data_IF_981264528081
#
_entry.id   IF_981264528081
#
_cell.length_a   1.000
_cell.length_b   1.000
_cell.length_c   1.000
_cell.angle_alpha   90.00
_cell.angle_beta   90.00
_cell.angle_gamma   90.00
#
_symmetry.space_group_name_H-M   'P 1'
#
loop_
_entity.id
_entity.type
_entity.pdbx_description
1 polymer ?
#
# COMPACT_ATOMS: atom_id res chain seq x y z
N UNK A 1 -9.03 12.34 4.01
CA UNK A 1 -9.62 12.12 3.08
C UNK A 1 -9.21 11.09 2.41
N UNK A 2 -10.43 10.48 1.94
CA UNK A 2 -10.65 9.04 1.00
C UNK A 2 -10.74 9.12 -0.18
N UNK A 3 -9.64 8.98 -0.97
CA UNK A 3 -10.14 8.64 -2.06
C UNK A 3 -11.11 8.07 -3.31
N UNK A 4 -12.22 8.19 -3.78
CA UNK A 4 -12.72 7.64 -4.32
C UNK A 4 -12.63 6.98 -5.44
N UNK A 5 -11.44 7.24 -6.11
CA UNK A 5 -11.46 6.47 -7.70
C UNK A 5 -10.96 5.03 -7.37
N UNK A 6 -10.84 4.53 -8.49
CA UNK A 6 -9.86 3.24 -9.41
C UNK A 6 -9.05 4.19 -9.55
N UNK A 7 -7.57 3.30 -9.08
CA UNK A 7 -6.59 3.84 -9.09
C UNK A 7 -5.58 2.54 -9.95
N UNK A 8 -4.88 2.86 -11.23
CA UNK A 8 -4.25 1.76 -11.69
C UNK A 8 -2.50 2.71 -11.61
N UNK A 9 -1.93 1.77 -10.68
CA UNK A 9 -0.04 2.15 -10.65
C UNK A 9 0.63 1.50 -11.66
N UNK A 10 1.21 1.90 -12.19
CA UNK A 10 2.45 0.80 -13.18
C UNK A 10 3.60 1.78 -12.55
N UNK A 11 5.10 0.51 -12.44
CA UNK A 11 6.12 1.12 -12.30
C UNK A 11 6.85 0.87 -13.24
N UNK A 12 7.11 1.75 -13.96
CA UNK A 12 8.39 2.01 -15.27
C UNK A 12 9.50 1.47 -14.80
N UNK A 13 10.02 2.07 -13.64
CA UNK A 13 11.46 1.73 -13.11
C UNK A 13 11.57 1.86 -11.59
N UNK A 14 12.35 1.59 -10.73
CA UNK A 14 12.73 1.13 -9.33
C UNK A 14 12.13 0.24 -8.69
N UNK A 15 12.77 -0.25 -7.29
CA UNK A 15 12.26 -1.10 -7.05
C UNK A 15 11.78 -0.62 -5.24
N UNK A 16 10.38 -1.57 -4.52
CA UNK A 16 10.00 -0.72 -3.21
C UNK A 16 9.04 -0.98 -2.29
N UNK A 17 8.01 -0.99 -1.95
CA UNK A 17 7.00 -1.49 -0.87
C UNK A 17 5.99 -0.43 -1.03
N UNK A 18 4.82 -1.20 -1.25
CA UNK A 18 3.30 -0.70 -1.00
C UNK A 18 2.81 -1.45 -0.47
N UNK A 19 2.59 -0.46 0.69
CA UNK A 19 0.84 -1.04 1.77
C UNK A 19 -0.46 -0.13 1.76
N UNK A 20 -1.36 -1.30 1.31
CA UNK A 20 -2.66 -1.11 1.63
C UNK A 20 -3.21 -1.19 3.02
N UNK A 21 -4.23 -0.72 3.67
CA UNK A 21 -4.89 -1.02 4.89
C UNK A 21 -6.28 -1.00 4.27
N UNK A 22 -6.32 -2.05 4.09
CA UNK A 22 -8.19 -2.88 4.00
C UNK A 22 -9.08 -2.43 5.22
N UNK A 23 -10.12 -2.02 5.09
CA UNK A 23 -10.69 -1.92 5.94
C UNK A 23 -11.11 -3.05 7.03
N UNK A 24 -11.39 -3.46 7.91
CA UNK A 24 -11.74 -4.46 8.35
C UNK A 24 -10.82 -5.47 8.31
N UNK A 25 -10.03 -5.59 7.50
CA UNK A 25 -8.77 -7.03 7.28
C UNK A 25 -7.74 -6.79 8.48
N UNK A 26 -7.67 -7.69 8.75
CA UNK A 26 -6.48 -7.91 10.00
C UNK A 26 -4.70 -8.11 9.60
N UNK A 27 -4.57 -7.80 10.71
CA UNK A 27 -2.90 -7.43 10.47
C UNK A 27 -2.34 -8.91 10.85
N UNK A 28 -1.66 -8.92 9.81
CA UNK A 28 -1.50 -10.58 9.73
C UNK A 28 0.31 -10.40 9.34
N UNK A 29 0.34 -9.67 9.01
CA UNK A 29 2.51 -9.67 9.65
C UNK A 29 2.98 -8.96 10.90
N UNK A 30 3.43 -9.55 11.82
CA UNK A 30 3.70 -9.73 13.36
C UNK A 30 5.23 -10.07 13.43
N UNK A 31 5.90 -8.83 14.49
CA UNK A 31 7.09 -9.03 15.08
C UNK A 31 7.21 -9.66 16.36
N UNK A 32 7.37 -10.76 16.44
CA UNK A 32 8.08 -11.47 17.66
C UNK A 32 8.94 -11.06 18.38
N UNK A 33 8.91 -10.41 19.57
CA UNK A 33 10.57 -9.77 20.36
C UNK A 33 10.93 -11.19 21.26
N UNK A 34 12.20 -11.26 20.67
CA UNK A 34 13.11 -11.96 21.23
C UNK A 34 13.95 -11.35 22.32
N UNK A 35 13.84 -11.75 23.83
CA UNK A 35 15.03 -11.22 24.61
C UNK A 35 15.25 -12.68 24.79
N UNK A 36 16.86 -12.33 24.97
CA UNK A 36 17.70 -13.08 25.96
C UNK A 36 17.46 -12.98 27.13
N UNK A 37 16.83 -14.05 27.51
CA UNK A 37 15.84 -14.18 28.89
C UNK A 37 14.64 -14.85 29.00
N UNK A 38 14.21 -15.02 27.96
CA UNK A 38 12.69 -16.21 28.29
C UNK A 38 11.59 -15.56 28.92
N UNK A 39 11.10 -14.20 28.93
CA UNK A 39 9.76 -13.24 29.05
C UNK A 39 9.59 -12.73 27.97
N UNK A 40 8.17 -13.39 27.73
CA UNK A 40 7.99 -12.89 26.84
C UNK A 40 7.14 -10.91 26.55
N UNK A 41 7.88 -10.16 25.59
CA UNK A 41 7.52 -9.27 25.76
C UNK A 41 6.57 -8.58 24.85
N UNK A 42 5.90 -7.65 25.34
CA UNK A 42 4.72 -7.08 23.93
C UNK A 42 4.98 -6.90 22.71
N UNK A 43 4.20 -7.39 21.90
CA UNK A 43 4.13 -7.85 20.33
C UNK A 43 4.80 -6.27 19.94
N UNK A 44 5.89 -5.97 19.53
CA UNK A 44 6.24 -4.52 19.21
C UNK A 44 5.64 -4.04 17.54
N UNK A 45 5.37 -4.81 16.54
CA UNK A 45 4.80 -4.51 15.47
C UNK A 45 3.64 -5.65 14.97
N UNK A 46 2.60 -4.84 14.28
CA UNK A 46 1.45 -5.48 13.40
C UNK A 46 0.88 -4.94 12.48
N UNK A 47 0.83 -5.27 11.81
CA UNK A 47 0.34 -4.52 10.60
C UNK A 47 -0.09 -5.60 9.05
N UNK A 48 -1.23 -4.61 8.33
CA UNK A 48 -1.58 -5.58 6.99
C UNK A 48 0.12 -5.96 5.79
N UNK A 49 -0.32 -6.94 5.35
CA UNK A 49 0.25 -7.89 4.19
C UNK A 49 0.89 -6.53 3.53
N UNK A 50 2.26 -5.91 3.15
CA UNK A 50 2.97 -5.11 2.68
C UNK A 50 3.60 -6.35 1.34
N UNK A 51 3.23 -4.91 0.06
CA UNK A 51 3.78 -5.84 -0.81
C UNK A 51 5.27 -5.58 -1.21
N UNK A 52 6.00 -6.08 -1.81
CA UNK A 52 7.28 -5.69 -2.90
C UNK A 52 7.27 -5.33 -4.04
N UNK A 53 7.56 -4.11 -4.80
CA UNK A 53 7.28 -3.48 -6.06
C UNK A 53 8.39 -4.05 -6.57
N UNK A 54 8.26 -4.25 -8.24
CA UNK A 54 9.21 -3.94 -8.62
C UNK A 54 8.85 -3.00 -10.42
N UNK A 55 10.20 -3.01 -11.40
CA UNK A 55 9.87 -2.67 -12.62
C UNK A 55 8.91 -3.75 -13.78
N UNK A 56 7.95 -2.56 -14.08
CA UNK A 56 6.77 -3.90 -14.65
C UNK A 56 5.67 -4.01 -13.97
N UNK A 57 5.53 -3.73 -12.89
CA UNK A 57 4.50 -4.05 -12.44
C UNK A 57 3.21 -3.29 -12.46
N UNK A 58 1.96 -3.71 -12.12
CA UNK A 58 0.79 -3.20 -12.00
C UNK A 58 0.12 -3.91 -11.53
N UNK A 59 -0.75 -2.25 -10.62
CA UNK A 59 -1.48 -2.88 -9.12
C UNK A 59 -3.01 -1.62 -9.58
N UNK A 60 -3.43 -2.62 -9.23
CA UNK A 60 -4.86 -2.09 -8.95
C UNK A 60 -5.21 -1.90 -7.52
N UNK A 61 -5.56 -0.50 -7.09
CA UNK A 61 -6.00 -0.08 -6.27
C UNK A 61 -7.41 0.32 -5.65
N UNK A 62 -8.30 -0.16 -4.80
CA UNK A 62 -9.55 -0.11 -5.10
C UNK A 62 -9.91 1.58 -4.45
N UNK A 63 -11.27 2.05 -4.87
CA UNK A 63 -11.42 2.86 -4.46
C UNK A 63 -11.54 3.07 -2.61
N UNK A 64 -11.23 4.46 -1.69
CA UNK A 64 -11.44 4.81 -0.73
C UNK A 64 -10.54 3.38 0.28
N UNK A 65 -9.55 2.85 -0.36
CA UNK A 65 -8.26 2.43 0.46
C UNK A 65 -7.22 2.86 0.57
N UNK A 66 -6.67 3.52 1.85
CA UNK A 66 -5.16 4.36 2.06
C UNK A 66 -4.44 3.16 1.55
N UNK A 67 -3.49 3.53 0.65
CA UNK A 67 -2.27 3.34 0.42
C UNK A 67 -0.79 3.95 0.94
N UNK A 68 0.24 3.59 1.19
CA UNK A 68 1.44 4.15 1.13
C UNK A 68 2.75 3.46 0.41
N UNK A 69 3.58 3.86 -0.32
CA UNK A 69 4.72 4.01 -0.96
C UNK A 69 6.03 4.01 -0.33
N UNK A 70 7.09 2.87 -0.01
CA UNK A 70 8.48 3.08 -0.30
C UNK A 70 9.50 2.84 -1.20
N UNK A 71 10.58 3.47 -0.80
CA UNK A 71 11.84 3.23 -1.74
C UNK A 71 12.97 3.11 -0.48
N UNK A 72 13.21 1.67 -0.23
CA UNK A 72 14.09 0.76 -0.29
C UNK A 72 15.25 0.84 -0.88
N UNK A 73 14.85 0.83 -2.25
CA UNK A 73 16.29 0.39 -3.44
C UNK A 73 17.14 2.19 -3.51
N UNK A 74 18.44 1.54 -4.28
CA UNK A 74 19.14 2.62 -4.28
C UNK A 74 19.12 3.39 -5.95
N UNK A 75 18.00 3.15 -6.53
CA UNK A 75 17.61 4.03 -7.57
C UNK A 75 16.21 4.43 -7.67
N UNK A 76 16.24 5.28 -8.16
CA UNK A 76 14.54 6.51 -8.03
C UNK A 76 13.41 5.26 -8.68
N UNK A 77 12.41 5.12 -7.50
CA UNK A 77 11.21 4.58 -7.47
C UNK A 77 10.41 5.58 -8.63
N UNK A 78 9.83 4.83 -9.56
CA UNK A 78 8.90 6.16 -10.78
C UNK A 78 8.13 5.03 -10.34
N UNK A 79 6.86 5.68 -10.60
CA UNK A 79 5.28 5.33 -10.33
C UNK A 79 4.29 6.53 -11.11
N UNK A 80 3.43 6.04 -12.49
CA UNK A 80 2.63 6.39 -12.97
C UNK A 80 1.28 6.07 -12.15
N UNK A 81 0.14 6.85 -12.08
CA UNK A 81 -1.07 6.65 -11.51
C UNK A 81 -1.65 6.92 -12.41
N UNK A 82 -3.01 5.90 -12.77
CA UNK A 82 -4.52 6.23 -13.78
C UNK A 82 -5.22 6.31 -12.92
N UNK A 83 -5.57 7.81 -12.53
CA UNK A 83 -6.87 7.99 -12.18
C UNK A 83 -8.39 7.55 -12.69
N UNK A 84 -9.03 7.06 -12.12
CA UNK A 84 -10.54 6.70 -13.14
C UNK A 84 -11.38 7.24 -12.54
N UNK A 85 -11.82 8.52 -12.98
CA UNK A 85 -12.80 9.50 -12.44
C UNK A 85 -14.20 9.60 -12.74
N UNK A 86 -13.89 8.33 -13.66
CA UNK A 86 -15.35 8.16 -14.72
C UNK A 86 -15.96 6.66 -14.30
N UNK A 87 -15.38 6.24 -13.33
CA UNK A 87 -15.63 4.92 -12.65
C UNK A 87 -17.31 5.09 -12.29
N UNK A 88 -17.71 4.25 -12.03
CA UNK A 88 -19.21 3.73 -11.36
C UNK A 88 -19.32 3.76 -9.87
N UNK A 89 -18.05 3.12 -9.52
CA UNK A 89 -17.91 3.33 -8.13
C UNK A 89 -17.67 5.12 -7.41
N UNK A 90 -17.22 5.93 -8.24
CA UNK A 90 -17.13 6.95 -7.79
C UNK A 90 -18.21 7.63 -8.36
N UNK A 91 -19.22 8.27 -6.43
CA UNK A 91 -20.50 8.79 -6.29
C UNK A 91 -20.20 10.11 -6.32
N UNK A 92 -18.69 11.11 -6.64
CA UNK A 92 -18.93 12.30 -5.94
C UNK A 92 -19.13 13.17 -7.40
N UNK A 93 -17.93 13.51 -7.86
CA UNK A 93 -17.93 14.50 -8.99
C UNK A 93 -16.56 14.39 -10.06
N UNK A 94 -16.00 14.55 -10.72
CA UNK A 94 -15.04 14.20 -11.41
C UNK A 94 -13.61 15.24 -11.90
N UNK A 95 -13.43 15.30 -9.99
CA UNK A 95 -12.14 16.52 -9.64
C UNK A 95 -11.38 15.46 -8.76
N UNK A 96 -10.40 14.48 -9.10
CA UNK A 96 -9.65 13.69 -8.63
C UNK A 96 -9.13 14.75 -7.25
N UNK A 97 -9.66 14.29 -5.96
CA UNK A 97 -8.95 14.45 -4.68
C UNK A 97 -7.57 13.91 -4.85
#
# INVERSE_FOLDING_TARGET
MILTLMNYVMLPAGTGVLGMAIPGCAETYEEPQWEKGGRPQLQQDRHQKVRYLKQGDLIAIPPGVPYWTYNYGDTPLIIITLLDTSNKLNQLDRIPR
#
